data_IF_108392734969
#
_entry.id   IF_108392734969
#
_cell.length_a   1.000
_cell.length_b   1.000
_cell.length_c   1.000
_cell.angle_alpha   90.00
_cell.angle_beta   90.00
_cell.angle_gamma   90.00
#
_symmetry.space_group_name_H-M   'P 1'
#
loop_
_entity.id
_entity.type
_entity.pdbx_description
1 polymer ?
#
# COMPACT_ATOMS: atom_id res chain seq x y z
N UNK A 1 21.63 11.81 -5.89
CA UNK A 1 21.12 10.59 -6.77
C UNK A 1 22.72 9.35 -6.61
N UNK A 2 21.82 8.74 -6.05
CA UNK A 2 22.61 7.51 -5.25
C UNK A 2 21.72 6.17 -5.90
N UNK A 3 22.59 4.98 -6.33
CA UNK A 3 22.72 4.02 -7.42
C UNK A 3 21.13 3.47 -7.23
N UNK A 4 20.34 3.92 -8.47
CA UNK A 4 18.75 4.13 -8.29
C UNK A 4 17.99 2.68 -8.65
N UNK A 5 17.46 2.10 -7.52
CA UNK A 5 16.41 1.20 -7.48
C UNK A 5 15.82 1.66 -9.05
N UNK A 6 14.94 1.41 -9.56
CA UNK A 6 14.21 1.39 -10.32
C UNK A 6 12.80 2.35 -10.27
N UNK A 7 12.64 3.36 -10.67
CA UNK A 7 11.35 4.16 -9.88
C UNK A 7 10.39 3.55 -9.88
N UNK A 8 9.62 2.23 -10.17
CA UNK A 8 8.76 1.84 -10.05
C UNK A 8 8.81 0.59 -8.99
N UNK A 9 9.75 0.77 -8.51
CA UNK A 9 10.83 -0.26 -7.20
C UNK A 9 10.56 0.79 -5.87
N UNK A 10 10.81 2.03 -6.06
CA UNK A 10 10.57 3.32 -5.02
C UNK A 10 9.86 2.95 -3.61
N UNK A 11 8.55 2.40 -4.53
CA UNK A 11 7.38 1.99 -3.43
C UNK A 11 7.21 0.79 -3.57
N UNK A 12 7.72 -0.31 -3.96
CA UNK A 12 7.76 -1.78 -4.00
C UNK A 12 8.44 -2.41 -3.71
N UNK A 13 8.38 -3.15 -2.28
CA UNK A 13 9.11 -4.15 -1.67
C UNK A 13 9.47 -5.47 -2.74
N UNK A 14 10.37 -4.70 -3.40
CA UNK A 14 10.96 -5.79 -4.64
C UNK A 14 11.70 -6.95 -4.08
N UNK A 15 12.25 -6.82 -3.22
CA UNK A 15 12.59 -8.14 -2.55
C UNK A 15 11.64 -9.24 -2.26
N UNK A 16 9.92 -9.16 -2.33
CA UNK A 16 9.28 -9.62 -1.94
C UNK A 16 8.54 -10.80 -3.21
N UNK A 17 7.86 -11.27 -2.71
CA UNK A 17 7.42 -12.67 -3.63
C UNK A 17 6.43 -11.90 -4.94
N UNK A 18 7.12 -11.50 -5.81
CA UNK A 18 7.00 -11.37 -7.49
C UNK A 18 7.03 -12.43 -7.88
N UNK A 19 6.31 -12.91 -8.76
CA UNK A 19 4.67 -12.15 -9.43
C UNK A 19 3.56 -12.14 -8.33
N UNK A 20 2.86 -11.28 -7.97
CA UNK A 20 2.17 -11.27 -7.12
C UNK A 20 0.97 -12.04 -7.77
N UNK A 21 0.01 -12.46 -6.52
CA UNK A 21 -1.11 -13.28 -6.52
C UNK A 21 -2.23 -13.70 -7.11
N UNK A 22 -2.54 -12.23 -7.28
CA UNK A 22 -3.84 -11.79 -8.62
C UNK A 22 -3.62 -12.61 -9.76
N UNK A 23 -5.04 -13.13 -10.44
CA UNK A 23 -5.00 -13.64 -10.89
C UNK A 23 -4.80 -12.39 -12.98
N UNK A 24 -4.23 -13.42 -13.74
CA UNK A 24 -4.53 -13.22 -15.52
C UNK A 24 -5.62 -12.20 -15.81
N UNK A 25 -5.93 -11.27 -15.44
CA UNK A 25 -6.69 -10.17 -16.01
C UNK A 25 -7.34 -9.45 -14.47
N UNK A 26 -7.02 -9.72 -13.66
CA UNK A 26 -7.15 -9.30 -12.36
C UNK A 26 -6.80 -7.41 -12.42
N UNK A 27 -7.72 -6.67 -11.88
CA UNK A 27 -7.48 -5.28 -11.79
C UNK A 27 -7.10 -4.61 -11.07
N UNK A 28 -6.52 -5.47 -9.66
CA UNK A 28 -6.12 -4.77 -8.43
C UNK A 28 -4.45 -4.85 -8.57
N UNK A 29 -4.08 -5.48 -9.49
CA UNK A 29 -2.20 -4.72 -9.91
C UNK A 29 -2.40 -3.78 -10.94
N UNK A 30 -3.44 -3.44 -11.39
CA UNK A 30 -3.38 -1.88 -12.00
C UNK A 30 -4.12 -0.74 -10.74
N UNK A 31 -5.28 -1.27 -9.89
CA UNK A 31 -5.44 -0.32 -8.89
C UNK A 31 -4.47 -0.39 -7.96
N UNK A 32 -3.34 -1.19 -7.59
CA UNK A 32 -2.19 -0.78 -6.84
C UNK A 32 -1.20 0.37 -7.63
N UNK A 33 -0.87 0.11 -9.03
CA UNK A 33 -0.12 0.58 -9.91
C UNK A 33 -0.57 2.45 -9.83
N UNK A 34 -2.14 2.35 -10.06
CA UNK A 34 -2.57 4.03 -10.13
C UNK A 34 -2.30 4.37 -8.54
N UNK A 35 -2.67 3.83 -7.20
CA UNK A 35 -2.19 4.43 -5.82
C UNK A 35 -0.68 4.61 -6.11
N UNK A 36 0.00 4.30 -6.05
CA UNK A 36 1.39 4.34 -6.17
C UNK A 36 1.84 5.65 -6.86
N UNK A 37 0.92 5.46 -8.25
CA UNK A 37 1.51 6.89 -9.29
C UNK A 37 0.79 7.94 -8.20
N UNK A 38 -0.28 7.99 -8.09
CA UNK A 38 -0.91 9.42 -7.22
C UNK A 38 -0.13 9.71 -6.01
N UNK A 39 0.33 8.64 -5.18
CA UNK A 39 0.97 9.02 -4.03
C UNK A 39 2.37 9.54 -4.35
N UNK A 40 2.91 9.30 -5.38
CA UNK A 40 4.41 10.37 -5.91
C UNK A 40 4.04 11.47 -6.57
N UNK A 41 2.75 11.51 -7.80
CA UNK A 41 2.26 12.83 -7.87
C UNK A 41 1.95 14.01 -6.44
N UNK A 42 1.82 13.48 -5.41
CA UNK A 42 1.12 14.33 -4.31
C UNK A 42 2.64 14.71 -3.67
N UNK A 43 3.83 13.97 -3.62
CA UNK A 43 4.53 14.61 -3.26
C UNK A 43 5.01 13.81 -1.55
N UNK A 44 3.78 12.89 -1.38
CA UNK A 44 3.88 12.37 -0.07
C UNK A 44 5.35 11.08 -0.11
N UNK A 45 5.91 11.01 1.54
CA UNK A 45 6.77 10.41 1.70
C UNK A 45 5.84 9.06 1.84
N UNK A 46 6.61 7.50 1.68
CA UNK A 46 6.41 6.40 1.40
C UNK A 46 6.16 6.26 3.33
N UNK A 47 6.98 6.87 4.24
CA UNK A 47 6.68 6.83 5.73
C UNK A 47 5.85 7.38 6.03
N UNK A 48 4.86 8.59 5.59
CA UNK A 48 4.04 8.75 6.15
C UNK A 48 2.79 8.24 5.98
N UNK A 49 2.75 7.42 4.87
CA UNK A 49 1.72 6.27 4.31
C UNK A 49 0.88 5.71 5.09
N UNK A 50 -0.20 4.65 5.46
CA UNK A 50 -0.73 3.77 6.13
C UNK A 50 -1.64 3.10 5.25
N UNK A 51 -1.27 2.20 4.69
CA UNK A 51 -2.31 1.39 3.81
C UNK A 51 -2.65 0.26 5.01
N UNK A 52 -4.40 0.01 4.92
CA UNK A 52 -4.89 -0.89 6.11
C UNK A 52 -5.61 -1.63 5.14
N UNK A 53 -5.62 -2.77 5.49
CA UNK A 53 -6.35 -3.73 4.64
C UNK A 53 -7.63 -4.38 5.59
N UNK A 54 -8.67 -5.11 5.22
CA UNK A 54 -9.59 -6.25 5.94
C UNK A 54 -8.59 -7.62 5.26
N UNK A 55 -9.64 -8.66 4.74
CA UNK A 55 -9.25 -10.25 4.12
C UNK A 55 -9.96 -9.92 3.16
N UNK A 56 -9.09 -10.40 1.80
CA UNK A 56 -9.80 -10.76 0.23
C UNK A 56 -8.05 -10.46 -0.64
N UNK A 57 -8.97 -10.48 -1.72
CA UNK A 57 -8.03 -10.77 -3.27
C UNK A 57 -6.96 -9.01 -2.63
N UNK A 58 -7.81 -8.08 -2.59
CA UNK A 58 -7.45 -6.68 -2.58
C UNK A 58 -6.86 -6.32 -1.41
N UNK A 59 -6.56 -7.13 -0.31
CA UNK A 59 -6.02 -7.09 1.23
C UNK A 59 -4.79 -8.11 0.73
N UNK A 60 -4.47 -8.51 0.07
CA UNK A 60 -2.76 -8.39 -0.55
C UNK A 60 -2.02 -7.44 -0.46
N UNK A 61 -2.42 -6.33 -0.96
CA UNK A 61 -1.26 -5.31 -1.74
C UNK A 61 -0.79 -4.48 -0.57
N UNK A 62 -0.90 -4.30 0.50
CA UNK A 62 -0.09 -4.20 1.42
C UNK A 62 1.10 -5.18 1.47
N UNK A 63 1.16 -6.27 1.40
CA UNK A 63 1.93 -6.83 1.23
C UNK A 63 3.21 -6.81 0.46
N UNK A 64 2.87 -5.83 -1.21
CA UNK A 64 3.92 -5.81 -1.95
C UNK A 64 4.39 -4.17 -2.06
N UNK A 65 3.51 -3.67 -1.37
CA UNK A 65 3.90 -1.93 -1.17
C UNK A 65 5.27 -1.57 -0.28
N UNK A 66 6.09 -0.53 -0.14
CA UNK A 66 7.14 0.00 0.70
C UNK A 66 6.32 1.26 1.75
N UNK A 67 5.30 0.90 2.23
CA UNK A 67 4.85 1.96 3.28
C UNK A 67 4.43 1.05 4.70
N UNK A 68 4.20 2.10 5.50
CA UNK A 68 3.41 1.28 6.61
C UNK A 68 1.74 0.71 6.35
N UNK A 69 1.93 -0.62 6.66
CA UNK A 69 1.17 -1.64 6.24
C UNK A 69 0.43 -2.50 7.57
N UNK A 70 -1.24 -2.00 7.43
CA UNK A 70 -1.82 -2.79 8.41
C UNK A 70 -2.74 -3.81 7.45
N UNK A 71 -2.69 -5.43 7.22
CA UNK A 71 -3.52 -6.65 6.98
C UNK A 71 -4.35 -7.18 8.17
N UNK A 72 -5.47 -6.29 8.54
CA UNK A 72 -6.19 -6.63 9.22
C UNK A 72 -7.33 -7.72 9.44
N UNK A 73 -7.91 -7.75 10.78
CA UNK A 73 -9.60 -9.04 10.19
C UNK A 73 -10.34 -8.34 9.23
N UNK A 74 -11.26 -9.36 9.10
CA UNK A 74 -12.15 -9.81 7.84
C UNK A 74 -13.09 -8.05 8.16
N UNK A 75 -13.48 -7.46 7.28
CA UNK A 75 -14.65 -6.29 7.56
C UNK A 75 -13.88 -5.06 8.88
N UNK A 76 -12.67 -5.18 8.90
CA UNK A 76 -12.21 -4.65 10.07
C UNK A 76 -11.01 -3.29 9.60
N UNK A 77 -11.01 -3.23 8.27
CA UNK A 77 -9.57 -2.39 8.08
C UNK A 77 -10.21 -0.72 8.35
N UNK A 78 -11.33 -0.38 8.17
CA UNK A 78 -11.50 0.71 8.55
C UNK A 78 -11.01 0.92 10.68
N UNK A 79 -11.85 -0.02 11.32
CA UNK A 79 -11.59 0.41 12.37
C UNK A 79 -10.35 0.48 12.67
N UNK A 80 -9.44 -0.33 12.45
CA UNK A 80 -7.99 0.08 12.50
C UNK A 80 -7.36 1.43 11.96
N UNK A 81 -8.15 1.69 10.45
CA UNK A 81 -7.53 2.94 10.12
C UNK A 81 -7.53 4.43 10.69
N UNK A 82 -9.15 3.99 11.43
CA UNK A 82 -9.79 5.02 12.41
C UNK A 82 -8.65 5.46 13.36
N UNK A 83 -8.16 4.33 14.09
CA UNK A 83 -7.45 4.42 15.16
C UNK A 83 -6.60 4.69 14.94
N UNK A 84 -5.51 4.69 13.47
CA UNK A 84 -4.35 5.02 13.72
C UNK A 84 -4.19 6.75 12.92
N UNK A 85 -5.36 7.01 12.44
CA UNK A 85 -5.63 8.45 12.36
C UNK A 85 -5.77 9.28 13.22
N UNK A 86 -6.51 8.46 14.27
CA UNK A 86 -6.81 9.39 15.93
C UNK A 86 -5.40 9.47 16.93
N UNK A 87 -4.53 8.36 16.66
CA UNK A 87 -3.23 8.42 17.05
C UNK A 87 -2.04 9.22 16.52
N UNK A 88 -2.38 9.25 15.07
CA UNK A 88 -1.37 10.19 15.00
C UNK A 88 -2.08 11.09 13.33
N UNK A 89 -2.45 12.39 13.64
CA UNK A 89 -2.87 13.06 12.44
C UNK A 89 -2.70 13.27 11.50
N UNK A 90 -0.99 13.15 11.24
CA UNK A 90 -0.41 13.69 10.84
C UNK A 90 -0.08 12.91 8.93
N UNK A 91 -0.26 11.91 9.29
CA UNK A 91 -0.49 10.23 8.58
C UNK A 91 -1.39 10.45 7.75
N UNK A 92 -0.97 9.71 6.52
CA UNK A 92 -1.88 9.61 5.26
C UNK A 92 -2.74 7.79 5.08
N UNK A 93 -3.66 8.44 5.82
CA UNK A 93 -4.34 7.02 6.35
C UNK A 93 -5.19 6.15 5.01
N UNK A 94 -5.24 5.25 4.42
CA UNK A 94 -5.81 4.72 3.25
C UNK A 94 -6.18 3.43 3.71
N UNK A 95 -7.49 2.86 3.40
CA UNK A 95 -8.02 1.78 3.36
C UNK A 95 -8.36 0.83 1.95
N UNK A 96 -8.00 -0.09 1.71
CA UNK A 96 -7.77 -1.39 0.48
C UNK A 96 -8.45 -2.84 0.68
#
# INVERSE_FOLDING_TARGET
>A
MSPTIPYEYKYLRAKKRFPHVWCPGCGIGIVMGSIIRAVDAMGWDKDDIVMVSGIGCTSRMPVYVDFNTLHTTHGRGLAFGTGVKMANPELNVMAV
#
